data_IF_851928233234
#
_entry.id   IF_851928233234
#
_cell.length_a   1.000
_cell.length_b   1.000
_cell.length_c   1.000
_cell.angle_alpha   90.00
_cell.angle_beta   90.00
_cell.angle_gamma   90.00
#
_symmetry.space_group_name_H-M   'P 1'
#
loop_
_entity.id
_entity.type
_entity.pdbx_description
1 polymer ?
#
# COMPACT_ATOMS: atom_id res chain seq x y z
N UNK A 1 21.29 0.73 29.32
CA UNK A 1 20.40 0.72 28.64
C UNK A 1 21.37 1.94 27.45
N UNK A 2 21.83 1.66 26.62
CA UNK A 2 23.09 2.35 25.36
C UNK A 2 21.49 3.12 24.08
N UNK A 3 21.61 4.22 24.69
CA UNK A 3 20.87 5.17 23.47
C UNK A 3 21.18 4.70 22.14
N UNK A 4 20.36 4.63 21.66
CA UNK A 4 20.64 4.63 20.24
C UNK A 4 20.38 5.71 19.54
N UNK A 5 21.78 5.95 18.44
CA UNK A 5 21.83 6.77 18.02
C UNK A 5 20.57 7.45 17.01
N UNK A 6 20.36 9.16 17.48
CA UNK A 6 18.95 9.53 16.74
C UNK A 6 19.86 9.82 15.36
N UNK A 7 19.22 9.58 14.53
CA UNK A 7 19.61 9.07 12.74
C UNK A 7 19.10 10.46 12.40
N UNK A 8 20.78 10.75 12.00
CA UNK A 8 20.88 12.19 11.42
C UNK A 8 20.12 12.57 10.41
N UNK A 9 19.49 13.77 10.01
CA UNK A 9 18.78 14.06 9.05
C UNK A 9 19.45 13.32 7.68
N UNK A 10 18.01 12.87 6.73
CA UNK A 10 18.91 12.42 5.38
C UNK A 10 19.75 13.25 5.14
N UNK A 11 21.13 12.92 4.28
CA UNK A 11 21.40 14.17 3.63
C UNK A 11 20.39 14.00 2.00
N UNK A 12 20.90 15.63 1.29
CA UNK A 12 19.82 15.60 -0.02
C UNK A 12 20.61 14.34 -0.88
N UNK A 13 19.40 13.93 -1.69
CA UNK A 13 19.10 12.68 -3.05
C UNK A 13 20.79 12.47 -3.40
N UNK A 14 21.13 13.59 -3.60
CA UNK A 14 22.46 13.83 -4.18
C UNK A 14 23.95 13.37 -3.38
N UNK A 15 23.76 13.25 -1.79
CA UNK A 15 24.63 13.10 -1.06
C UNK A 15 24.49 11.55 -0.76
N UNK A 16 22.58 11.39 -0.61
CA UNK A 16 22.96 10.09 -0.41
C UNK A 16 23.15 8.86 -1.77
N UNK A 17 23.43 9.41 -2.50
CA UNK A 17 23.49 8.55 -3.91
C UNK A 17 25.48 8.48 -3.81
N UNK A 18 25.82 9.25 -3.74
CA UNK A 18 27.43 9.61 -3.56
C UNK A 18 27.84 8.78 -2.33
N UNK A 19 27.31 8.67 -1.12
CA UNK A 19 27.47 7.90 0.05
C UNK A 19 26.85 6.34 -0.78
N UNK A 20 25.57 5.99 -1.14
CA UNK A 20 25.54 4.96 -1.90
C UNK A 20 26.55 4.19 -2.75
N UNK A 21 27.01 4.57 -3.64
CA UNK A 21 28.09 4.27 -5.15
C UNK A 21 29.47 4.11 -4.02
N UNK A 22 29.82 5.13 -2.76
CA UNK A 22 30.81 4.99 -2.26
C UNK A 22 30.69 3.47 -1.52
N UNK A 23 29.94 2.91 -1.44
CA UNK A 23 29.51 1.42 -0.27
C UNK A 23 29.69 0.34 -1.40
N UNK A 24 29.04 0.70 -2.10
CA UNK A 24 29.07 -0.86 -3.69
C UNK A 24 30.38 -0.75 -4.10
N UNK A 25 31.46 0.13 -4.36
CA UNK A 25 32.73 0.35 -4.70
C UNK A 25 33.59 -0.66 -3.52
N UNK A 26 33.67 -0.30 -2.36
CA UNK A 26 34.37 -0.53 -1.27
C UNK A 26 34.00 -2.23 -1.03
N UNK A 27 32.45 -2.30 -1.71
CA UNK A 27 32.09 -4.13 -1.39
C UNK A 27 32.74 -4.60 -2.38
N UNK A 28 33.44 -4.12 -3.06
CA UNK A 28 34.08 -5.37 -4.32
C UNK A 28 34.77 -6.21 -3.30
N UNK A 29 35.11 -5.68 -2.25
CA UNK A 29 36.33 -6.11 -1.68
C UNK A 29 35.91 -7.31 -0.85
N UNK A 30 34.96 -7.20 -0.26
CA UNK A 30 33.92 -8.22 0.41
C UNK A 30 33.40 -9.37 -0.41
N UNK A 31 33.29 -9.14 -1.32
CA UNK A 31 32.82 -10.24 -2.46
C UNK A 31 33.73 -11.00 -2.74
N UNK A 32 35.01 -10.89 -2.70
CA UNK A 32 36.19 -11.65 -2.79
C UNK A 32 36.22 -12.60 -1.59
N UNK A 33 35.51 -12.65 -0.45
CA UNK A 33 35.33 -13.15 0.81
C UNK A 33 34.52 -14.45 0.73
N UNK A 34 35.18 -16.00 1.09
CA UNK A 34 34.70 -17.01 0.90
C UNK A 34 33.32 -16.60 2.52
N UNK A 35 32.96 -16.09 2.69
CA UNK A 35 31.85 -15.97 3.29
C UNK A 35 30.08 -15.36 3.27
N UNK A 36 29.47 -16.26 2.83
CA UNK A 36 27.97 -15.50 3.12
C UNK A 36 27.53 -14.66 3.76
N UNK A 37 28.06 -14.92 4.89
CA UNK A 37 27.32 -14.00 5.73
C UNK A 37 27.88 -12.75 6.07
N UNK A 38 29.28 -12.83 5.95
CA UNK A 38 29.95 -11.46 5.68
C UNK A 38 29.70 -10.50 4.61
N UNK A 39 29.50 -11.15 3.29
CA UNK A 39 28.57 -10.70 2.29
C UNK A 39 27.57 -10.15 2.33
N UNK A 40 26.43 -10.58 2.84
CA UNK A 40 25.51 -10.62 2.91
C UNK A 40 25.10 -8.89 3.75
N UNK A 41 25.84 -9.03 5.60
CA UNK A 41 26.08 -8.23 6.05
C UNK A 41 26.84 -6.63 5.16
N UNK A 42 27.26 -7.01 5.25
CA UNK A 42 28.30 -6.09 3.66
C UNK A 42 27.34 -4.95 3.06
N UNK A 43 26.51 -5.66 2.33
CA UNK A 43 25.57 -5.00 1.69
C UNK A 43 24.28 -4.41 2.57
N UNK A 44 24.09 -4.37 3.95
CA UNK A 44 23.33 -3.42 4.54
C UNK A 44 22.87 -2.44 4.58
N UNK A 45 24.36 -1.91 4.81
CA UNK A 45 24.18 -0.23 5.13
C UNK A 45 23.89 0.30 3.16
N UNK A 46 24.30 -0.28 2.07
CA UNK A 46 23.44 0.05 1.11
C UNK A 46 22.74 -0.02 1.02
N UNK A 47 21.86 -1.15 1.41
CA UNK A 47 20.31 -1.62 1.29
C UNK A 47 19.87 -0.44 2.13
N UNK A 48 20.08 0.27 3.53
CA UNK A 48 19.30 1.17 4.22
C UNK A 48 19.65 2.39 3.41
N UNK A 49 21.09 2.84 2.43
CA UNK A 49 20.98 3.88 1.90
C UNK A 49 20.08 4.13 0.62
N UNK A 50 19.78 3.06 0.19
CA UNK A 50 18.95 3.44 -1.15
C UNK A 50 17.64 3.49 -0.91
N UNK A 51 17.04 2.75 0.22
CA UNK A 51 15.79 3.32 0.89
C UNK A 51 15.78 4.49 1.58
N UNK A 52 16.84 5.13 1.87
CA UNK A 52 16.75 6.56 2.34
C UNK A 52 16.73 7.41 1.30
N UNK A 53 17.40 6.71 0.04
CA UNK A 53 17.41 7.68 -1.38
C UNK A 53 16.41 7.96 -1.84
N UNK A 54 15.38 6.63 -1.90
CA UNK A 54 14.60 6.50 -2.17
C UNK A 54 13.24 7.47 -1.74
N UNK A 55 13.13 7.53 -0.25
CA UNK A 55 12.07 8.59 0.27
C UNK A 55 12.73 9.86 0.07
N UNK A 56 13.90 9.78 -0.41
CA UNK A 56 14.38 11.67 -0.26
C UNK A 56 13.76 12.23 -1.42
N UNK A 57 12.88 10.85 -2.79
CA UNK A 57 12.88 11.29 -4.21
C UNK A 57 11.72 12.25 -3.95
N UNK A 58 10.93 12.40 -3.03
CA UNK A 58 9.85 13.23 -2.77
C UNK A 58 10.08 14.85 -2.62
N UNK A 59 9.74 15.64 -3.03
CA UNK A 59 10.12 16.93 -2.74
C UNK A 59 8.65 17.18 -1.48
N UNK A 60 9.04 17.40 -0.54
CA UNK A 60 7.98 17.36 0.77
C UNK A 60 8.79 18.57 1.48
N UNK A 61 7.70 19.33 2.36
CA UNK A 61 8.28 20.86 3.27
C UNK A 61 8.87 19.93 4.48
N UNK A 62 8.13 18.44 4.92
CA UNK A 62 8.61 18.13 6.12
C UNK A 62 8.82 16.59 6.22
N UNK A 63 9.85 16.44 6.71
CA UNK A 63 9.59 14.63 6.99
C UNK A 63 8.11 13.99 6.57
N UNK A 64 8.03 12.71 5.88
CA UNK A 64 6.98 11.93 5.76
C UNK A 64 7.20 10.59 6.65
N UNK A 65 6.41 9.92 7.05
CA UNK A 65 6.66 8.72 7.69
C UNK A 65 5.93 7.92 6.53
N UNK A 66 6.31 6.44 5.86
CA UNK A 66 6.25 5.75 4.97
C UNK A 66 4.77 5.87 4.43
N UNK A 67 3.88 5.65 5.02
CA UNK A 67 2.00 5.68 4.80
C UNK A 67 2.31 7.17 3.92
N UNK A 68 2.52 8.24 4.37
CA UNK A 68 2.41 9.76 4.22
C UNK A 68 3.50 10.29 2.95
N UNK A 69 4.43 9.55 2.74
CA UNK A 69 5.09 9.41 1.09
C UNK A 69 4.19 8.51 0.55
N UNK A 70 4.19 7.30 1.04
CA UNK A 70 3.14 6.76 -0.46
C UNK A 70 1.65 7.50 -0.96
N UNK A 71 1.25 7.89 -0.04
CA UNK A 71 -0.15 9.11 0.07
C UNK A 71 0.53 10.87 -1.17
N UNK A 72 1.51 10.43 -0.41
CA UNK A 72 2.13 11.83 -1.42
C UNK A 72 2.17 11.91 -2.55
N UNK A 73 2.90 10.60 -2.96
CA UNK A 73 3.14 10.24 -4.36
C UNK A 73 2.11 9.58 -5.48
N UNK A 74 1.20 8.79 -4.70
CA UNK A 74 0.15 8.61 -5.32
C UNK A 74 -0.94 9.80 -5.84
N UNK A 75 -1.29 10.60 -4.73
CA UNK A 75 -1.72 12.09 -4.88
C UNK A 75 -1.20 12.89 -6.22
N UNK A 76 0.10 12.72 -6.51
CA UNK A 76 0.81 13.39 -7.67
C UNK A 76 0.33 12.78 -8.90
N UNK A 77 -0.06 12.01 -8.65
CA UNK A 77 -0.24 11.29 -10.14
C UNK A 77 -1.86 10.17 -10.01
N UNK A 78 -2.90 11.08 -9.91
CA UNK A 78 -3.99 11.10 -9.45
C UNK A 78 -4.59 10.23 -11.23
N UNK A 79 -5.20 9.06 -10.84
CA UNK A 79 -5.57 8.47 -12.55
C UNK A 79 -4.59 7.47 -13.27
N UNK A 80 -3.28 7.65 -12.83
CA UNK A 80 -2.04 6.52 -13.52
C UNK A 80 -2.00 5.60 -12.00
N UNK A 81 -1.73 3.96 -13.23
CA UNK A 81 -0.89 3.25 -12.88
C UNK A 81 0.25 2.94 -12.26
N UNK A 82 0.32 3.10 -11.04
CA UNK A 82 1.53 2.98 -10.44
C UNK A 82 2.26 1.39 -9.89
N UNK A 83 3.46 0.97 -10.10
CA UNK A 83 3.58 -0.48 -9.36
C UNK A 83 3.36 -0.12 -8.13
N UNK A 84 3.85 -1.59 -7.58
CA UNK A 84 4.13 -1.79 -6.23
C UNK A 84 5.45 -1.32 -6.20
N UNK A 85 6.57 -1.87 -7.08
CA UNK A 85 8.15 -1.60 -6.66
C UNK A 85 8.54 0.30 -6.49
N UNK A 86 7.44 0.87 -7.71
CA UNK A 86 7.43 2.58 -7.44
C UNK A 86 7.27 2.69 -5.67
N UNK A 87 5.91 1.93 -5.46
CA UNK A 87 5.53 2.12 -3.75
C UNK A 87 6.51 1.91 -2.74
N UNK A 88 7.32 0.72 -3.43
CA UNK A 88 8.24 0.05 -2.50
C UNK A 88 9.26 1.09 -2.30
N UNK A 89 10.11 1.62 -3.39
CA UNK A 89 11.11 2.68 -3.68
C UNK A 89 10.64 3.91 -2.55
N UNK A 90 9.45 4.63 -3.06
CA UNK A 90 9.11 5.78 -2.34
C UNK A 90 8.81 5.69 -0.84
N UNK A 91 7.88 4.49 -0.63
CA UNK A 91 7.74 4.42 1.05
C UNK A 91 9.12 4.01 1.63
N UNK A 92 9.88 3.19 1.01
CA UNK A 92 11.61 2.68 2.09
C UNK A 92 10.78 1.57 2.41
N UNK A 93 9.96 1.08 2.54
CA UNK A 93 9.18 -0.48 3.38
C UNK A 93 8.59 -1.50 2.13
N UNK A 94 9.08 -2.87 2.54
CA UNK A 94 8.70 -3.85 1.73
C UNK A 94 7.27 -3.87 2.10
N UNK A 95 6.49 -3.78 3.33
CA UNK A 95 5.10 -3.93 3.63
C UNK A 95 4.32 -2.84 3.39
N UNK A 96 4.20 -2.15 1.56
CA UNK A 96 3.76 -0.76 1.39
C UNK A 96 2.39 -1.43 1.12
N UNK A 97 1.80 -2.30 0.83
CA UNK A 97 0.73 -2.82 0.57
C UNK A 97 -0.38 -2.65 1.91
N UNK A 98 0.15 -3.15 2.97
CA UNK A 98 -0.46 -2.44 4.46
C UNK A 98 -0.57 -1.66 4.24
N UNK A 99 0.30 -0.74 4.06
CA UNK A 99 0.12 1.62 4.41
C UNK A 99 -0.96 1.40 3.26
N UNK A 100 -1.04 0.91 1.94
CA UNK A 100 -2.20 1.38 1.07
C UNK A 100 -3.51 1.13 1.79
N UNK A 101 -3.16 -0.57 1.75
CA UNK A 101 -4.82 -1.15 2.80
C UNK A 101 -5.02 0.25 4.09
N UNK A 102 -4.36 0.66 4.97
CA UNK A 102 -4.42 1.91 5.89
C UNK A 102 -5.22 3.08 5.53
N UNK A 103 -4.71 3.25 4.22
CA UNK A 103 -4.92 4.83 3.35
C UNK A 103 -6.62 4.51 2.81
N UNK A 104 -6.87 3.41 2.66
CA UNK A 104 -7.92 3.00 1.90
C UNK A 104 -9.35 3.18 2.71
N UNK A 105 -8.75 2.07 3.56
CA UNK A 105 -9.56 1.50 5.36
C UNK A 105 -9.75 2.53 6.29
N UNK A 106 -8.62 3.07 6.60
CA UNK A 106 -9.19 4.18 7.69
C UNK A 106 -9.38 5.38 7.28
N UNK A 107 -8.62 5.68 6.26
CA UNK A 107 -8.78 7.35 5.97
C UNK A 107 -9.74 7.48 4.66
N UNK A 108 -10.07 6.55 3.87
CA UNK A 108 -10.91 6.43 2.84
C UNK A 108 -10.29 7.46 1.35
N UNK A 109 -9.15 6.70 1.18
CA UNK A 109 -8.69 7.37 -0.14
C UNK A 109 -8.60 6.06 -1.57
N UNK A 110 -9.75 6.59 -2.48
CA UNK A 110 -10.16 5.85 -3.31
C UNK A 110 -8.79 5.22 -3.89
N UNK A 111 -8.12 4.45 -3.46
CA UNK A 111 -6.72 3.74 -4.17
C UNK A 111 -7.69 2.11 -4.50
N UNK A 112 -7.56 1.85 -5.51
CA UNK A 112 -7.71 0.70 -6.51
C UNK A 112 -6.48 -0.28 -6.44
N UNK A 113 -6.50 -1.35 -6.25
CA UNK A 113 -5.68 -2.25 -6.45
C UNK A 113 -6.21 -3.07 -7.06
N UNK A 114 -4.89 -3.36 -8.52
CA UNK A 114 -5.32 -4.45 -9.41
C UNK A 114 -5.66 -5.31 -9.46
N UNK A 115 -5.97 -6.43 -8.28
CA UNK A 115 -6.88 -6.97 -8.14
C UNK A 115 -7.99 -7.13 -8.02
N UNK A 116 -8.56 -6.22 -7.43
CA UNK A 116 -10.34 -5.25 -7.38
C UNK A 116 -10.19 -4.74 -8.41
N UNK A 117 -9.58 -4.19 -9.51
CA UNK A 117 -9.74 -3.83 -10.68
C UNK A 117 -9.89 -4.85 -11.61
N UNK A 118 -9.27 -6.06 -11.48
CA UNK A 118 -9.40 -7.39 -12.45
C UNK A 118 -10.78 -8.09 -11.61
N UNK A 119 -11.42 -8.17 -10.59
CA UNK A 119 -12.88 -8.79 -10.09
C UNK A 119 -13.82 -7.53 -10.81
N UNK A 120 -13.70 -6.70 -10.71
CA UNK A 120 -14.86 -5.95 -11.58
C UNK A 120 -14.88 -5.66 -12.57
N UNK A 121 -13.53 -6.11 -13.37
CA UNK A 121 -13.85 -6.31 -15.03
C UNK A 121 -14.53 -7.69 -15.53
N UNK A 122 -13.81 -8.56 -14.70
CA UNK A 122 -14.71 -10.01 -14.60
C UNK A 122 -16.04 -10.32 -13.77
N UNK A 123 -16.30 -9.17 -13.36
CA UNK A 123 -17.94 -8.60 -13.15
C UNK A 123 -18.44 -7.87 -14.50
N UNK A 124 -18.16 -7.38 -15.43
CA UNK A 124 -18.48 -6.41 -16.64
C UNK A 124 -18.38 -7.50 -17.57
N UNK A 125 -17.42 -8.10 -17.83
CA UNK A 125 -17.49 -9.13 -18.89
C UNK A 125 -18.22 -9.46 -20.04
N UNK A 126 -18.56 -8.54 -20.93
CA UNK A 126 -19.52 -8.69 -21.83
C UNK A 126 -19.87 -7.64 -21.84
N UNK A 127 -19.68 -6.08 -21.68
CA UNK A 127 -20.08 -4.97 -21.59
C UNK A 127 -18.45 -4.20 -22.74
N UNK A 128 -19.12 -3.86 -24.13
CA UNK A 128 -18.52 -3.06 -24.52
C UNK A 128 -17.23 -2.18 -24.26
N UNK A 129 -17.77 -1.79 -23.07
CA UNK A 129 -17.11 -0.50 -22.51
C UNK A 129 -16.40 -0.76 -20.97
N UNK A 130 -15.69 -1.86 -20.73
CA UNK A 130 -15.47 -2.43 -19.54
C UNK A 130 -13.90 -2.36 -20.20
N UNK A 131 -12.98 -1.72 -21.39
CA UNK A 131 -11.68 -1.59 -21.04
C UNK A 131 -11.93 -0.41 -21.55
N UNK A 132 -12.59 0.84 -21.61
CA UNK A 132 -12.56 2.07 -21.39
C UNK A 132 -13.14 2.89 -20.21
N UNK A 133 -13.99 1.71 -18.88
CA UNK A 133 -14.13 2.15 -17.84
C UNK A 133 -12.88 1.86 -16.58
N UNK A 134 -12.43 0.70 -17.08
CA UNK A 134 -11.01 0.60 -15.89
C UNK A 134 -9.81 0.22 -17.25
N UNK A 135 -8.62 0.49 -16.00
CA UNK A 135 -7.39 0.18 -16.66
C UNK A 135 -7.31 -1.22 -16.30
N UNK A 136 -6.23 -1.36 -17.72
CA UNK A 136 -5.63 -3.19 -17.50
C UNK A 136 -4.67 -3.29 -16.04
N UNK A 137 -4.63 -4.09 -15.66
CA UNK A 137 -3.41 -3.25 -14.10
C UNK A 137 -3.50 -5.04 -13.96
N UNK A 138 -1.89 -5.54 -13.31
CA UNK A 138 -1.64 -6.10 -13.07
C UNK A 138 -1.97 -6.41 -11.19
N UNK A 139 -2.17 -7.50 -10.88
CA UNK A 139 -2.70 -7.59 -9.00
C UNK A 139 -1.45 -6.82 -8.21
N UNK A 140 -0.42 -6.38 -8.46
CA UNK A 140 0.59 -5.86 -7.63
C UNK A 140 0.36 -4.45 -8.04
N UNK A 141 -0.39 -3.32 -8.87
CA UNK A 141 -0.96 -2.71 -9.48
C UNK A 141 -1.66 -1.59 -8.28
N UNK A 142 -1.46 0.12 -8.72
CA UNK A 142 -2.47 0.70 -7.71
C UNK A 142 -2.75 1.70 -8.46
N UNK A 143 -4.14 2.22 -8.15
CA UNK A 143 -4.62 3.10 -8.39
C UNK A 143 -5.27 4.44 -7.76
N UNK A 144 -4.89 5.74 -7.39
CA UNK A 144 -5.65 6.67 -6.54
C UNK A 144 -6.40 7.34 -8.44
N UNK A 145 -7.99 6.61 -7.70
CA UNK A 145 -9.07 7.30 -8.56
C UNK A 145 -9.48 8.78 -9.38
N UNK A 146 -8.84 9.76 -7.89
CA UNK A 146 -9.23 11.31 -7.38
C UNK A 146 -8.39 11.15 -6.25
N UNK A 147 -8.04 12.71 -6.44
CA UNK A 147 -7.30 13.23 -5.08
C UNK A 147 -8.59 13.90 -4.08
N UNK A 148 -9.65 13.10 -3.95
CA UNK A 148 -10.24 13.65 -2.55
C UNK A 148 -10.82 11.96 -1.61
N UNK A 149 -10.63 12.38 -0.39
CA UNK A 149 -11.02 10.96 0.33
C UNK A 149 -12.56 11.22 0.60
N UNK A 150 -13.06 9.91 0.77
CA UNK A 150 -14.61 9.30 0.45
C UNK A 150 -14.31 9.24 2.83
N UNK A 151 -15.02 9.99 3.55
CA UNK A 151 -15.26 9.98 4.65
C UNK A 151 -16.33 8.71 4.75
N UNK A 152 -17.23 8.54 3.70
CA UNK A 152 -18.38 7.99 3.72
C UNK A 152 -17.98 5.86 3.69
N UNK A 153 -16.87 6.09 3.16
CA UNK A 153 -16.04 4.81 2.75
C UNK A 153 -15.00 4.43 4.18
N UNK A 154 -14.82 5.50 4.52
CA UNK A 154 -13.46 5.32 5.91
C UNK A 154 -15.07 5.00 7.12
N UNK A 155 -15.62 5.72 7.63
CA UNK A 155 -16.66 5.32 8.64
C UNK A 155 -17.21 3.93 8.44
N UNK A 156 -17.41 3.35 6.68
CA UNK A 156 -18.36 1.91 6.52
C UNK A 156 -17.15 1.22 7.08
N UNK A 157 -16.00 1.25 6.46
CA UNK A 157 -14.81 0.42 7.02
C UNK A 157 -14.60 0.31 8.81
N UNK A 158 -14.58 1.54 9.61
CA UNK A 158 -14.60 1.22 10.97
C UNK A 158 -15.79 0.80 11.87
N UNK A 159 -17.23 0.82 11.05
CA UNK A 159 -18.31 0.32 11.18
C UNK A 159 -18.04 -1.46 10.47
N UNK A 160 -18.06 -2.21 9.62
CA UNK A 160 -17.12 -3.22 9.19
C UNK A 160 -16.41 -4.14 9.91
N UNK A 161 -15.12 -3.00 10.77
CA UNK A 161 -14.14 -3.34 11.90
C UNK A 161 -15.06 -4.01 12.90
N UNK A 162 -15.92 -3.20 13.85
CA UNK A 162 -15.93 -3.41 14.78
C UNK A 162 -17.39 -4.89 14.57
N UNK A 163 -18.41 -4.70 13.50
CA UNK A 163 -19.05 -5.69 13.43
C UNK A 163 -18.54 -7.40 12.98
N UNK A 164 -17.36 -7.10 12.24
CA UNK A 164 -16.29 -8.36 12.41
C UNK A 164 -15.86 -8.91 13.81
N UNK A 165 -15.64 -7.87 14.43
CA UNK A 165 -14.67 -8.43 15.56
C UNK A 165 -16.01 -9.21 16.64
N UNK A 166 -17.39 -8.94 16.02
CA UNK A 166 -18.58 -9.87 17.27
C UNK A 166 -18.54 -11.02 16.87
N UNK A 167 -19.02 -11.63 18.02
CA UNK A 167 -19.10 -12.98 17.67
C UNK A 167 -20.59 -13.09 16.99
N UNK A 168 -20.92 -12.80 16.56
CA UNK A 168 -22.54 -13.17 15.83
C UNK A 168 -21.79 -13.69 14.28
N UNK A 169 -22.68 -15.01 13.73
CA UNK A 169 -22.70 -15.43 12.53
C UNK A 169 -22.41 -14.75 11.95
N UNK A 170 -21.78 -14.93 10.43
CA UNK A 170 -21.61 -14.42 9.00
C UNK A 170 -22.88 -13.62 8.85
N UNK A 171 -24.21 -14.39 8.37
CA UNK A 171 -25.24 -14.01 8.25
C UNK A 171 -25.87 -12.84 9.09
N UNK A 172 -25.82 -12.69 10.62
CA UNK A 172 -26.28 -11.55 11.10
C UNK A 172 -25.24 -10.41 11.30
N UNK A 173 -23.71 -11.10 10.95
CA UNK A 173 -22.69 -9.53 10.42
C UNK A 173 -22.82 -9.18 9.06
N UNK A 174 -23.39 -9.67 8.00
CA UNK A 174 -23.66 -9.15 7.38
C UNK A 174 -24.77 -8.38 7.04
N UNK A 175 -26.72 -9.00 7.99
CA UNK A 175 -27.13 -7.72 7.83
C UNK A 175 -27.05 -6.76 8.20
N UNK A 176 -26.29 -6.99 9.84
CA UNK A 176 -26.10 -5.73 10.61
C UNK A 176 -25.55 -4.60 10.03
N UNK A 177 -24.65 -5.18 8.89
CA UNK A 177 -23.77 -4.02 8.24
C UNK A 177 -24.38 -3.48 6.95
N UNK A 178 -25.13 -4.26 6.26
CA UNK A 178 -26.30 -3.40 5.40
C UNK A 178 -27.52 -3.07 6.09
N UNK A 179 -27.93 -3.47 7.20
CA UNK A 179 -29.06 -2.33 7.82
C UNK A 179 -28.32 -0.94 8.33
N UNK A 180 -27.04 -1.14 8.26
CA UNK A 180 -26.27 -0.16 8.89
C UNK A 180 -25.80 1.62 7.44
N UNK A 181 -26.13 0.35 6.64
CA UNK A 181 -25.35 1.42 5.21
C UNK A 181 -26.82 1.72 4.28
N UNK A 182 -27.70 1.19 4.60
CA UNK A 182 -29.35 1.57 3.73
C UNK A 182 -28.98 2.72 3.09
N UNK A 183 -29.59 2.76 1.55
CA UNK A 183 -28.95 3.58 0.38
C UNK A 183 -27.53 3.83 0.12
N UNK A 184 -26.61 3.21 1.06
CA UNK A 184 -25.05 3.29 0.23
C UNK A 184 -24.48 2.14 -0.50
N UNK A 185 -23.96 2.32 -1.38
CA UNK A 185 -23.05 1.52 -1.97
C UNK A 185 -22.18 0.65 -1.17
N UNK A 186 -22.16 -0.76 -1.14
CA UNK A 186 -21.31 -1.36 -0.23
C UNK A 186 -20.70 -2.07 -1.60
N UNK A 187 -18.99 -2.47 -1.24
CA UNK A 187 -18.34 -2.93 -2.22
C UNK A 187 -17.78 -4.74 -1.51
N UNK A 188 -17.77 -5.31 -2.55
CA UNK A 188 -17.26 -6.69 -2.81
C UNK A 188 -16.49 -7.23 -1.22
N UNK A 189 -15.52 -5.94 -1.68
CA UNK A 189 -14.34 -6.00 -0.42
C UNK A 189 -14.50 -5.84 1.05
N UNK A 190 -15.20 -4.76 1.25
CA UNK A 190 -16.29 -4.71 2.46
C UNK A 190 -17.00 -6.09 3.03
N UNK A 191 -17.92 -6.44 2.17
CA UNK A 191 -18.55 -7.66 2.46
C UNK A 191 -17.84 -8.66 2.86
N UNK A 192 -16.74 -9.19 2.29
CA UNK A 192 -15.83 -10.20 2.36
C UNK A 192 -15.22 -9.78 3.34
N UNK A 193 -14.70 -8.23 3.81
CA UNK A 193 -14.14 -8.02 5.44
C UNK A 193 -14.89 -8.30 6.38
N UNK A 194 -16.24 -8.15 6.47
CA UNK A 194 -17.60 -8.40 7.36
C UNK A 194 -17.72 -9.81 7.65
N UNK A 195 -17.67 -10.52 6.57
CA UNK A 195 -17.86 -12.24 6.69
C UNK A 195 -16.43 -13.16 6.87
N UNK A 196 -15.43 -12.35 7.27
CA UNK A 196 -14.06 -12.95 7.68
C UNK A 196 -13.41 -13.77 6.81
N UNK A 197 -13.37 -13.25 5.04
CA UNK A 197 -12.43 -13.81 4.23
C UNK A 197 -12.88 -15.28 4.06
N UNK A 198 -14.17 -15.62 4.48
CA UNK A 198 -14.83 -16.81 3.82
C UNK A 198 -14.78 -17.00 2.72
N UNK A 199 -14.70 -18.01 1.73
CA UNK A 199 -15.24 -18.05 0.20
C UNK A 199 -16.41 -18.05 -0.15
N UNK A 200 -17.56 -18.66 0.73
CA UNK A 200 -18.89 -18.90 0.58
C UNK A 200 -19.78 -17.50 1.12
N UNK A 201 -18.89 -16.21 1.36
CA UNK A 201 -19.72 -14.88 2.23
C UNK A 201 -20.81 -15.17 1.35
N UNK A 202 -20.84 -14.62 -0.24
CA UNK A 202 -22.06 -14.73 -1.37
C UNK A 202 -23.18 -15.73 -1.23
N UNK A 203 -23.22 -16.44 -1.19
CA UNK A 203 -24.07 -17.76 -0.71
C UNK A 203 -24.84 -17.23 0.53
N UNK A 204 -24.29 -16.56 1.67
CA UNK A 204 -25.06 -16.06 2.86
C UNK A 204 -25.50 -14.83 3.17
N UNK A 205 -25.44 -13.89 2.33
CA UNK A 205 -25.91 -12.62 1.80
C UNK A 205 -27.10 -12.84 0.94
#
# INVERSE_FOLDING_TARGET
IRAMPRRSRPGGAEELRRQLVGLLTDFESTLRIDDVRSQVRGLVPAYHLLRDLGGSLLPTATPLAARGRLLAYLRRFPGEVIDGDELMVVSGIGEYARRIRELRVEEGWPILAGRTVNEMRESIEGDLFADELLPRMRPDQYVLQRDAQDRDAAFRWRLANQIRKSDAGVRDKLLRFFRANVGQQVTSEELRYVAGDRSEWARRA
#
